data_IF_513748912495
#
_entry.id   IF_513748912495
#
_cell.length_a   1.000
_cell.length_b   1.000
_cell.length_c   1.000
_cell.angle_alpha   90.00
_cell.angle_beta   90.00
_cell.angle_gamma   90.00
#
_symmetry.space_group_name_H-M   'P 1'
#
loop_
_entity.id
_entity.type
_entity.pdbx_description
1 polymer ?
#
# COMPACT_ATOMS: atom_id res chain seq x y z
N UNK A 1 5.02 -13.63 -28.65
CA UNK A 1 4.07 -13.28 -27.36
C UNK A 1 5.29 -12.99 -26.66
N UNK A 2 5.07 -11.97 -25.32
CA UNK A 2 5.54 -11.97 -24.57
C UNK A 2 5.84 -12.42 -23.08
N UNK A 3 6.79 -13.32 -23.31
CA UNK A 3 7.09 -13.94 -21.71
C UNK A 3 7.63 -12.41 -20.88
N UNK A 4 6.30 -12.91 -19.81
CA UNK A 4 6.58 -11.84 -18.52
C UNK A 4 7.60 -12.62 -17.75
N UNK A 5 8.72 -12.48 -17.38
CA UNK A 5 9.78 -13.60 -16.17
C UNK A 5 8.80 -13.48 -14.84
N UNK A 6 8.43 -14.97 -14.26
CA UNK A 6 8.46 -14.75 -12.76
C UNK A 6 9.96 -14.84 -12.35
N UNK A 7 10.22 -13.40 -11.44
CA UNK A 7 11.16 -13.94 -11.10
C UNK A 7 11.08 -14.86 -9.47
N UNK A 8 11.34 -15.93 -9.29
CA UNK A 8 11.34 -17.05 -8.16
C UNK A 8 12.89 -16.35 -7.97
N UNK A 9 13.12 -15.80 -7.05
CA UNK A 9 14.45 -15.90 -6.31
C UNK A 9 14.21 -16.55 -5.36
N UNK A 10 15.06 -18.33 -5.80
CA UNK A 10 15.22 -19.17 -4.58
C UNK A 10 16.84 -19.13 -4.17
N UNK A 11 16.83 -18.54 -2.67
CA UNK A 11 18.37 -18.34 -1.79
C UNK A 11 18.19 -19.48 -1.24
N UNK A 12 19.20 -20.66 -0.92
CA UNK A 12 19.35 -21.48 -0.06
C UNK A 12 20.85 -20.52 1.44
N UNK A 13 19.77 -21.01 2.51
CA UNK A 13 20.16 -20.60 3.93
C UNK A 13 21.51 -19.73 4.00
N UNK A 14 20.65 -18.53 4.35
CA UNK A 14 20.94 -17.53 5.96
C UNK A 14 20.50 -17.48 6.12
N UNK A 15 19.94 -18.12 7.41
CA UNK A 15 18.57 -17.25 8.32
C UNK A 15 18.34 -15.77 7.72
N UNK A 16 17.18 -15.21 7.32
CA UNK A 16 16.13 -13.94 7.92
C UNK A 16 15.47 -14.26 6.31
N UNK A 17 14.54 -15.13 6.35
CA UNK A 17 13.38 -14.85 5.15
C UNK A 17 12.24 -14.01 4.97
N UNK A 18 12.49 -13.29 5.27
CA UNK A 18 11.44 -12.00 4.87
C UNK A 18 10.59 -12.66 3.48
N UNK A 19 9.47 -13.15 4.33
CA UNK A 19 8.51 -13.66 3.50
C UNK A 19 7.69 -13.01 3.12
N UNK A 20 7.55 -12.68 1.63
CA UNK A 20 6.65 -11.47 1.14
C UNK A 20 4.97 -11.64 1.82
N UNK A 21 4.55 -12.47 2.84
CA UNK A 21 3.56 -12.84 3.62
C UNK A 21 3.14 -11.82 4.54
N UNK A 22 4.57 -11.17 5.18
CA UNK A 22 4.24 -10.25 6.30
C UNK A 22 4.36 -8.68 6.30
N UNK A 23 4.12 -8.41 4.77
CA UNK A 23 3.71 -7.46 3.88
C UNK A 23 2.05 -7.45 3.37
N UNK A 24 2.03 -8.97 2.84
CA UNK A 24 0.43 -9.03 2.79
C UNK A 24 -0.59 -9.46 3.60
N UNK A 25 -0.27 -10.06 4.73
CA UNK A 25 -0.74 -10.27 5.89
C UNK A 25 -0.82 -9.19 6.48
N UNK A 26 -0.84 -8.24 7.05
CA UNK A 26 -0.66 -7.38 7.94
C UNK A 26 -1.89 -7.58 8.94
N UNK A 27 -1.82 -7.71 10.12
CA UNK A 27 -2.84 -8.17 11.22
C UNK A 27 -3.85 -7.43 11.39
N UNK A 28 -4.71 -7.74 11.18
CA UNK A 28 -6.56 -7.65 11.94
C UNK A 28 -6.10 -6.46 13.32
N UNK A 29 -7.11 -5.33 13.10
CA UNK A 29 -6.85 -4.27 13.62
C UNK A 29 -5.99 -4.34 15.18
N UNK A 30 -4.69 -3.85 14.93
CA UNK A 30 -3.63 -3.67 15.78
C UNK A 30 -4.13 -3.28 16.79
N UNK A 31 -3.93 -3.58 18.24
CA UNK A 31 -4.37 -2.28 19.62
C UNK A 31 -3.37 -1.97 19.47
N UNK A 32 -2.33 -1.70 18.96
CA UNK A 32 -1.27 -1.35 19.00
C UNK A 32 -1.55 0.36 18.70
N UNK A 33 -1.60 1.41 19.58
CA UNK A 33 -2.19 2.75 19.16
C UNK A 33 -1.44 3.28 18.23
N UNK A 34 -0.23 3.27 17.46
CA UNK A 34 0.62 3.29 16.87
C UNK A 34 0.36 3.31 15.67
N UNK A 35 -0.18 1.94 15.50
CA UNK A 35 -0.58 1.54 14.05
C UNK A 35 -2.45 2.26 13.89
N UNK A 36 -2.90 2.24 14.97
CA UNK A 36 -4.19 3.46 15.29
C UNK A 36 -3.67 4.34 14.43
N UNK A 37 -3.37 5.24 15.29
CA UNK A 37 -2.82 6.49 14.70
C UNK A 37 -2.36 6.79 13.23
N UNK A 38 -2.00 5.44 12.66
CA UNK A 38 -1.64 5.82 10.99
C UNK A 38 -2.84 5.75 10.36
N UNK A 39 -3.89 4.91 10.68
CA UNK A 39 -4.92 5.01 10.11
C UNK A 39 -5.76 6.53 10.40
N UNK A 40 -5.73 6.89 11.14
CA UNK A 40 -6.18 8.48 11.70
C UNK A 40 -5.65 9.50 10.69
N UNK A 41 -4.13 9.07 10.86
CA UNK A 41 -3.71 10.42 10.07
C UNK A 41 -3.69 10.34 8.24
N UNK A 42 -3.73 8.72 7.91
CA UNK A 42 -4.13 8.90 6.52
C UNK A 42 -5.73 9.06 6.36
N UNK A 43 -6.63 9.14 6.94
CA UNK A 43 -7.93 9.34 6.77
C UNK A 43 -8.05 11.13 6.74
N UNK A 44 -7.03 11.38 7.54
CA UNK A 44 -7.50 12.89 7.75
C UNK A 44 -6.73 13.53 6.53
N UNK A 45 -5.40 13.04 6.24
CA UNK A 45 -4.84 13.37 5.31
C UNK A 45 -5.39 13.24 3.34
N UNK A 46 -6.31 12.35 3.23
CA UNK A 46 -7.31 12.22 1.96
C UNK A 46 -7.09 13.06 0.74
N UNK A 47 -7.60 14.70 1.78
CA UNK A 47 -7.63 15.66 0.94
C UNK A 47 -6.53 15.66 -0.26
N UNK A 48 -5.35 15.88 0.51
CA UNK A 48 -3.75 16.26 0.35
C UNK A 48 -3.71 15.40 -0.53
N UNK A 49 -4.08 13.53 -0.91
CA UNK A 49 -4.10 12.31 -1.70
C UNK A 49 -4.67 12.85 -3.00
N UNK A 50 -5.74 13.76 -2.55
CA UNK A 50 -6.39 14.25 -3.78
C UNK A 50 -6.22 15.41 -4.77
N UNK A 51 -4.93 16.15 -4.16
CA UNK A 51 -4.85 16.93 -4.13
C UNK A 51 -3.24 16.74 -5.32
N UNK A 52 -2.77 15.95 -4.48
CA UNK A 52 -1.42 15.08 -5.43
C UNK A 52 -1.90 14.83 -6.64
N UNK A 53 -3.25 13.81 -6.55
CA UNK A 53 -3.76 13.06 -8.33
C UNK A 53 -3.99 13.94 -9.03
N UNK A 54 -4.53 15.59 -8.73
CA UNK A 54 -4.64 16.19 -9.57
C UNK A 54 -3.59 16.94 -10.23
N UNK A 55 -2.54 16.70 -9.58
CA UNK A 55 -0.74 17.47 -9.97
C UNK A 55 -0.67 16.78 -11.44
N UNK A 56 -0.63 18.24 -12.73
CA UNK A 56 -0.14 16.81 -14.02
C UNK A 56 1.08 16.75 -14.21
N UNK A 57 2.13 17.24 -13.08
CA UNK A 57 3.91 16.37 -13.02
C UNK A 57 3.71 15.03 -12.28
N UNK A 58 2.33 14.72 -11.92
CA UNK A 58 2.18 13.66 -11.24
C UNK A 58 1.07 12.35 -11.71
N UNK A 59 1.00 12.67 -12.85
CA UNK A 59 0.22 11.98 -14.04
C UNK A 59 0.69 10.65 -13.89
N UNK A 60 1.68 10.33 -13.69
CA UNK A 60 2.61 9.15 -14.38
C UNK A 60 3.29 8.07 -13.11
N UNK A 61 2.50 8.46 -11.78
CA UNK A 61 2.57 8.03 -10.23
C UNK A 61 2.06 6.70 -10.00
N UNK A 62 2.57 5.91 -9.38
CA UNK A 62 1.82 4.60 -8.96
C UNK A 62 1.08 5.20 -7.67
N UNK A 63 -0.34 5.16 -7.88
CA UNK A 63 -1.59 5.34 -7.05
C UNK A 63 -2.16 4.35 -6.24
N UNK A 64 -1.73 4.08 -4.50
CA UNK A 64 -2.57 3.02 -4.10
C UNK A 64 -3.45 3.64 -2.99
N UNK A 65 -4.39 2.77 -2.41
CA UNK A 65 -5.27 2.90 -1.86
C UNK A 65 -5.58 1.73 -0.64
N UNK A 66 -5.38 1.38 0.48
CA UNK A 66 -5.85 0.30 1.53
C UNK A 66 -7.12 0.65 1.86
N UNK A 67 -7.69 -1.01 1.85
CA UNK A 67 -8.84 -1.09 2.53
C UNK A 67 -8.79 -2.33 3.74
N UNK A 68 -9.52 -2.04 4.26
CA UNK A 68 -9.73 -3.41 5.79
C UNK A 68 -11.18 -4.01 5.45
N UNK A 69 -10.72 -5.55 5.46
CA UNK A 69 -11.98 -6.46 5.40
C UNK A 69 -12.36 -6.75 6.44
N UNK A 70 -13.05 -6.44 7.48
CA UNK A 70 -13.18 -6.87 8.89
C UNK A 70 -13.75 -8.32 9.03
N UNK A 71 -14.38 -8.74 8.18
CA UNK A 71 -14.88 -10.13 7.67
C UNK A 71 -13.50 -11.55 8.18
N UNK A 72 -12.70 -11.09 7.04
CA UNK A 72 -11.52 -11.70 7.11
C UNK A 72 -10.61 -11.14 7.40
N UNK A 73 -10.73 -10.20 8.84
CA UNK A 73 -9.23 -9.27 9.12
C UNK A 73 -8.35 -9.11 8.24
N UNK A 74 -8.54 -8.70 7.21
CA UNK A 74 -7.38 -8.31 6.03
C UNK A 74 -7.68 -7.38 5.96
N UNK A 75 -6.30 -6.51 5.27
CA UNK A 75 -5.84 -5.39 4.45
C UNK A 75 -5.81 -5.68 3.21
N UNK A 76 -6.12 -4.76 2.36
CA UNK A 76 -5.52 -4.85 0.85
C UNK A 76 -5.28 -3.58 0.56
N UNK A 77 -4.46 -3.63 -0.73
CA UNK A 77 -4.15 -2.75 -1.63
C UNK A 77 -4.79 -2.77 -2.64
N UNK A 78 -5.31 -0.91 -3.41
CA UNK A 78 -5.91 -1.85 -4.37
C UNK A 78 -5.08 -0.14 -5.51
N UNK A 79 -5.12 -0.48 -6.64
CA UNK A 79 -4.43 0.67 -7.71
C UNK A 79 -5.69 1.74 -7.82
N UNK A 80 -5.48 3.15 -7.31
CA UNK A 80 -6.17 4.14 -7.88
C UNK A 80 -6.17 4.44 -9.58
N UNK A 81 -7.05 3.90 -10.13
CA UNK A 81 -7.31 3.95 -11.87
C UNK A 81 -8.16 5.51 -11.91
N UNK A 82 -9.29 6.03 -11.19
CA UNK A 82 -10.06 7.15 -11.30
C UNK A 82 -10.33 7.75 -10.15
N UNK A 83 -10.56 9.29 -10.29
CA UNK A 83 -10.67 9.77 -8.63
C UNK A 83 -12.01 10.99 -8.90
N UNK A 84 -13.16 10.10 -8.26
CA UNK A 84 -14.41 11.26 -7.71
C UNK A 84 -14.12 11.76 -6.40
N UNK A 85 -15.40 12.60 -6.27
CA UNK A 85 -15.66 13.30 -5.38
C UNK A 85 -15.41 13.21 -4.14
N UNK A 86 -15.59 11.65 -3.71
CA UNK A 86 -15.97 10.94 -2.23
C UNK A 86 -15.52 9.73 -2.65
N UNK A 87 -15.17 9.39 -3.54
CA UNK A 87 -14.94 8.04 -3.47
C UNK A 87 -13.52 8.09 -4.68
N UNK A 88 -12.91 6.22 -4.47
CA UNK A 88 -11.90 6.53 -5.56
C UNK A 88 -12.65 4.84 -6.46
N UNK A 89 -12.15 5.18 -8.15
CA UNK A 89 -12.56 3.86 -8.58
C UNK A 89 -10.72 3.22 -8.76
N UNK A 90 -11.08 1.88 -8.32
CA UNK A 90 -9.50 1.08 -7.90
C UNK A 90 -9.44 -0.12 -8.60
N UNK A 91 -7.92 -1.04 -9.23
CA UNK A 91 -8.46 -1.94 -9.37
C UNK A 91 -7.57 -3.15 -8.23
N UNK A 92 -7.95 -3.86 -8.65
CA UNK A 92 -7.01 -5.35 -7.74
C UNK A 92 -5.86 -5.39 -8.73
N UNK A 93 -4.89 -5.41 -7.84
CA UNK A 93 -3.48 -6.22 -8.56
C UNK A 93 -2.77 -7.53 -8.02
N UNK A 94 -3.64 -7.53 -6.40
CA UNK A 94 -3.73 -9.07 -6.07
C UNK A 94 -4.74 -9.29 -5.18
N UNK A 95 -4.60 -10.38 -4.73
CA UNK A 95 -5.86 -10.97 -4.12
C UNK A 95 -5.43 -11.92 -3.38
N UNK A 96 -6.04 -12.00 -2.18
CA UNK A 96 -5.74 -12.99 -0.84
C UNK A 96 -6.65 -14.35 -1.14
N UNK A 97 -6.44 -15.81 -0.84
CA UNK A 97 -7.59 -16.52 -0.71
C UNK A 97 -8.59 -16.61 0.10
N UNK A 98 -8.46 -15.72 1.24
CA UNK A 98 -9.55 -15.52 1.52
C UNK A 98 -10.63 -14.67 1.01
N UNK A 99 -10.25 -13.88 0.33
CA UNK A 99 -11.09 -12.66 0.03
C UNK A 99 -11.62 -13.15 -2.07
N UNK A 100 -11.96 -13.90 -2.51
CA UNK A 100 -12.01 -15.06 -3.66
C UNK A 100 -13.48 -13.96 -3.92
N UNK A 101 -14.18 -13.07 -3.58
CA UNK A 101 -14.90 -11.94 -4.47
C UNK A 101 -14.12 -10.88 -4.89
N UNK A 102 -12.56 -10.56 -4.69
CA UNK A 102 -11.54 -9.37 -5.11
C UNK A 102 -11.46 -10.54 -6.08
N UNK A 103 -11.32 -9.97 -7.70
CA UNK A 103 -10.53 -10.38 -8.57
C UNK A 103 -9.71 -9.49 -9.60
N UNK A 104 -8.67 -9.49 -8.98
CA UNK A 104 -7.61 -8.93 -10.08
C UNK A 104 -7.87 -8.55 -11.80
N UNK A 105 -7.45 -7.41 -11.38
CA UNK A 105 -8.19 -6.66 -12.62
C UNK A 105 -9.06 -5.76 -12.87
N UNK A 106 -10.11 -6.29 -12.01
CA UNK A 106 -11.97 -5.40 -12.04
C UNK A 106 -11.50 -4.82 -11.01
N UNK A 107 -12.44 -3.26 -11.33
CA UNK A 107 -12.34 -2.12 -10.81
C UNK A 107 -13.78 -2.55 -10.02
N UNK A 108 -13.51 -1.65 -8.75
CA UNK A 108 -14.10 -1.03 -7.65
C UNK A 108 -14.49 0.64 -7.35
N UNK A 109 -15.66 0.90 -6.57
CA UNK A 109 -16.00 2.54 -6.02
C UNK A 109 -15.48 1.66 -4.69
N UNK A 110 -14.35 2.76 -3.90
CA UNK A 110 -14.42 2.53 -2.58
C UNK A 110 -14.40 4.26 -2.35
N UNK A 111 -15.32 4.13 -1.06
CA UNK A 111 -15.81 5.32 -0.21
C UNK A 111 -14.55 6.06 0.40
N UNK A 112 -13.94 7.16 0.55
CA UNK A 112 -13.04 7.92 1.66
C UNK A 112 -13.48 6.97 2.75
N UNK A 113 -14.12 6.93 3.56
CA UNK A 113 -14.69 6.08 4.75
C UNK A 113 -14.13 4.60 5.04
N UNK A 114 -13.61 4.36 3.77
CA UNK A 114 -13.44 2.33 3.74
C UNK A 114 -12.10 2.21 3.74
N UNK A 115 -11.31 3.73 3.27
CA UNK A 115 -9.90 3.92 3.32
C UNK A 115 -8.91 4.10 4.87
N UNK A 116 -8.31 2.76 4.56
CA UNK A 116 -7.32 3.22 6.20
C UNK A 116 -5.89 3.83 5.51
N UNK A 117 -5.43 3.99 4.30
CA UNK A 117 -4.50 4.36 4.22
C UNK A 117 -4.43 4.87 2.43
N UNK A 118 -3.30 4.82 2.06
CA UNK A 118 -3.15 5.34 0.28
C UNK A 118 -1.46 5.92 0.16
N UNK A 119 -1.24 5.41 -0.42
CA UNK A 119 0.32 6.14 -1.09
C UNK A 119 0.37 6.51 -2.99
N UNK A 120 1.29 7.22 -2.50
CA UNK A 120 1.94 7.79 -4.21
C UNK A 120 3.08 7.71 -4.20
N UNK A 121 3.75 6.81 -5.19
CA UNK A 121 4.99 6.79 -5.50
C UNK A 121 5.23 7.45 -7.17
N UNK A 122 5.98 8.27 -6.97
CA UNK A 122 6.77 9.25 -8.03
C UNK A 122 7.89 9.03 -8.40
N UNK A 123 8.45 7.85 -8.88
CA UNK A 123 9.68 7.55 -9.36
C UNK A 123 10.90 6.83 -8.33
N UNK A 124 10.14 6.52 -7.02
CA UNK A 124 10.87 6.59 -5.80
C UNK A 124 10.96 7.93 -4.48
N UNK A 125 9.95 8.90 -4.94
CA UNK A 125 9.06 9.85 -4.03
C UNK A 125 8.25 9.01 -3.68
N UNK A 126 8.26 8.52 -2.36
CA UNK A 126 7.05 8.17 -1.60
C UNK A 126 6.15 9.19 -0.64
N UNK A 127 4.59 9.32 -1.51
CA UNK A 127 3.91 10.50 -0.36
C UNK A 127 2.82 8.73 0.63
N UNK A 128 2.39 9.96 1.68
CA UNK A 128 1.80 8.51 2.27
C UNK A 128 2.08 7.73 3.15
N UNK A 129 2.05 6.48 2.74
CA UNK A 129 2.12 5.16 3.02
C UNK A 129 2.37 5.07 4.57
N UNK A 130 1.25 5.59 5.39
CA UNK A 130 1.57 5.97 6.67
C UNK A 130 1.71 4.13 7.65
N UNK A 131 1.27 3.18 6.89
CA UNK A 131 1.16 2.02 7.81
C UNK A 131 2.55 1.28 7.08
N UNK A 132 3.00 2.06 6.42
CA UNK A 132 4.47 1.19 5.18
C UNK A 132 5.52 1.86 6.57
N UNK A 133 5.21 3.36 6.75
CA UNK A 133 6.30 3.92 7.56
C UNK A 133 6.50 3.51 8.84
N UNK A 134 4.91 3.35 9.62
CA UNK A 134 5.22 2.41 10.70
C UNK A 134 5.59 0.72 10.77
N UNK A 135 5.77 0.24 9.79
CA UNK A 135 6.52 -1.11 9.29
C UNK A 135 7.95 -1.25 9.23
N UNK A 136 8.35 0.03 8.53
CA UNK A 136 9.82 0.72 8.47
C UNK A 136 10.61 1.17 9.83
N UNK A 137 9.17 1.73 10.16
CA UNK A 137 10.19 2.05 11.74
C UNK A 137 10.53 1.08 12.95
N UNK A 138 9.99 -0.10 12.51
CA UNK A 138 10.19 -1.13 13.28
C UNK A 138 11.53 -1.84 12.93
N UNK A 139 12.05 -1.59 11.51
CA UNK A 139 13.50 -2.40 11.34
C UNK A 139 14.14 -1.39 11.63
N UNK A 140 15.60 -2.22 11.76
CA UNK A 140 16.93 -1.81 11.79
C UNK A 140 17.23 -1.32 10.40
N UNK A 141 18.37 -0.39 10.94
CA UNK A 141 18.74 0.71 9.22
C UNK A 141 18.72 -0.35 8.03
N UNK A 142 19.83 -1.42 8.47
CA UNK A 142 19.93 -2.53 7.16
C UNK A 142 18.53 -2.75 6.48
N UNK A 143 17.81 -3.20 7.39
CA UNK A 143 16.63 -3.99 7.13
C UNK A 143 15.44 -2.77 6.52
N UNK A 144 15.55 -1.50 6.88
CA UNK A 144 15.15 -0.07 6.60
C UNK A 144 15.40 -0.16 5.07
N UNK A 145 16.94 -0.48 4.89
CA UNK A 145 17.44 -0.28 2.98
C UNK A 145 16.75 -1.53 2.18
N UNK A 146 16.47 -2.51 2.59
CA UNK A 146 16.17 -3.32 1.97
C UNK A 146 14.59 -3.57 2.20
N UNK A 147 13.90 -3.04 2.94
CA UNK A 147 12.26 -2.82 2.78
C UNK A 147 12.09 -1.29 1.86
N UNK A 148 12.25 -0.37 1.74
CA UNK A 148 12.49 0.65 0.90
C UNK A 148 12.83 0.26 -0.41
N UNK A 149 13.91 -0.39 -1.06
CA UNK A 149 13.98 -1.42 -1.67
C UNK A 149 12.97 -2.03 -2.56
N UNK A 150 12.66 -2.89 -1.56
CA UNK A 150 11.39 -3.86 -1.59
C UNK A 150 9.98 -3.11 -2.21
N UNK A 151 9.94 -1.85 -1.38
CA UNK A 151 8.42 -1.05 -2.03
C UNK A 151 8.79 0.16 -3.03
N UNK A 152 10.23 0.10 -3.37
CA UNK A 152 10.35 0.91 -4.31
C UNK A 152 10.51 2.39 -4.31
N UNK A 153 10.77 2.80 -3.02
CA UNK A 153 11.20 3.70 -2.27
C UNK A 153 12.91 4.28 -2.17
N UNK A 154 12.68 5.48 -2.51
CA UNK A 154 14.15 6.45 -2.66
C UNK A 154 14.38 7.32 -1.86
N UNK A 155 12.62 7.90 -1.67
CA UNK A 155 13.06 8.90 -0.98
C UNK A 155 11.19 9.27 0.01
N UNK A 156 11.19 9.42 1.44
CA UNK A 156 10.04 9.28 2.05
C UNK A 156 9.48 10.56 2.18
N UNK A 157 8.81 11.26 1.12
CA UNK A 157 8.66 12.43 0.83
C UNK A 157 7.49 12.79 2.63
N UNK A 158 7.81 14.02 3.33
CA UNK A 158 6.93 14.91 4.12
C UNK A 158 5.34 14.23 4.43
N UNK A 159 5.59 13.61 5.23
CA UNK A 159 3.44 13.62 5.83
C UNK A 159 2.85 15.24 5.84
N UNK A 160 1.75 15.10 4.99
CA UNK A 160 1.13 16.14 4.98
C UNK A 160 0.15 16.97 6.54
#
# INVERSE_FOLDING_TARGET
MKYWLLLLVSILHSGLSFSGDEVKSNPVLSNDLLWQRTIIEAKASIGSFRELLSKPELASSFALVKVYFPEQGAYLWFMVVDVDSKSFVVQAFETLPQLDHIVVGEAYSVSDEDIVDWSLNNSGSMYGGFSMRYIRDQKTKDEQDKYDQYVGVKEWMPLP
#
